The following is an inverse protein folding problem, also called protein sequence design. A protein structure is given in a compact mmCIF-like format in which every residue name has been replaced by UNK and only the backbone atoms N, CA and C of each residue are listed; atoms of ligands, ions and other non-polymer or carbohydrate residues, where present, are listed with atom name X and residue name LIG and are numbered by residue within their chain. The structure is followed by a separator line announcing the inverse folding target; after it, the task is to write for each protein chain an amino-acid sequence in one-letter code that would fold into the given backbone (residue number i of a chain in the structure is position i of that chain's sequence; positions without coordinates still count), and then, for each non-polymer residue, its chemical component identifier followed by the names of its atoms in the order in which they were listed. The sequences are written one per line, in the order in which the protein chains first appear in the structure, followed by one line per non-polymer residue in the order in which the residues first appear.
data_IF_059904613427
#
_entry.id   IF_059904613427
#
_cell.length_a   1.000
_cell.length_b   1.000
_cell.length_c   1.000
_cell.angle_alpha   90.00
_cell.angle_beta   90.00
_cell.angle_gamma   90.00
#
_symmetry.space_group_name_H-M   'P 1'
#
loop_
_entity.id
_entity.type
_entity.pdbx_description
1 polymer ?
#
# COMPACT_ATOMS: atom_id res chain seq x y z
N UNK A 1 17.71 16.23 -4.56
CA UNK A 1 17.20 14.13 -4.55
C UNK A 1 16.20 13.60 -3.83
N UNK A 2 16.33 13.75 -2.63
CA UNK A 2 15.72 13.18 -1.91
C UNK A 2 14.00 13.45 -1.99
N UNK A 3 13.28 14.59 -2.33
CA UNK A 3 12.06 14.99 -2.39
C UNK A 3 11.73 14.55 -3.77
N UNK A 4 12.52 14.56 -5.33
CA UNK A 4 11.95 13.63 -6.02
C UNK A 4 11.63 12.35 -5.83
N UNK A 5 12.72 11.37 -5.37
CA UNK A 5 12.62 9.59 -5.06
C UNK A 5 11.29 9.77 -4.03
N UNK A 6 10.85 10.35 -3.15
CA UNK A 6 9.98 10.52 -2.44
C UNK A 6 8.62 10.37 -3.73
N UNK A 7 8.40 11.44 -4.37
CA UNK A 7 7.51 11.63 -5.38
C UNK A 7 7.10 10.67 -6.34
N UNK A 8 8.35 10.02 -6.83
CA UNK A 8 8.17 8.71 -7.59
C UNK A 8 7.69 7.53 -6.94
N UNK A 9 8.00 7.47 -5.19
CA UNK A 9 7.59 6.28 -4.71
C UNK A 9 6.07 6.63 -4.67
N UNK A 10 5.97 7.65 -4.28
CA UNK A 10 4.57 7.86 -3.88
C UNK A 10 3.68 8.15 -5.15
N UNK A 11 4.01 7.98 -6.32
CA UNK A 11 2.63 8.22 -7.41
C UNK A 11 3.36 6.43 -7.64
N UNK A 12 4.43 5.36 -7.64
CA UNK A 12 4.56 4.17 -7.83
C UNK A 12 3.38 3.12 -6.99
N UNK A 13 3.64 3.67 -5.51
CA UNK A 13 2.44 3.34 -5.02
C UNK A 13 1.32 3.46 -5.20
N UNK A 14 0.79 4.18 -5.37
CA UNK A 14 -0.85 4.58 -5.78
C UNK A 14 -1.19 4.39 -7.19
N UNK A 15 -0.26 4.31 -8.00
CA UNK A 15 -0.09 2.94 -9.56
C UNK A 15 -0.17 1.81 -8.75
N UNK A 16 0.08 1.10 -7.97
CA UNK A 16 -0.28 -0.07 -7.53
C UNK A 16 -1.85 -0.26 -6.84
N UNK A 17 -1.76 0.92 -5.95
CA UNK A 17 -3.31 0.81 -5.58
C UNK A 17 -4.09 0.58 -6.33
N UNK A 18 -4.32 0.84 -7.62
CA UNK A 18 -5.43 1.29 -8.62
C UNK A 18 -4.77 -0.35 -9.05
N UNK A 19 -3.89 -0.76 -8.96
CA UNK A 19 -4.12 -2.38 -10.13
C UNK A 19 -4.92 -3.40 -8.57
N UNK A 20 -3.89 -2.66 -7.69
CA UNK A 20 -4.65 -3.78 -6.49
C UNK A 20 -6.32 -3.85 -6.44
N UNK A 21 -6.66 -2.29 -6.29
CA UNK A 21 -8.29 -2.36 -6.59
C UNK A 21 -8.93 -2.81 -7.61
N UNK A 22 -8.03 -2.66 -8.92
CA UNK A 22 -9.03 -3.11 -10.06
C UNK A 22 -9.16 -4.85 -9.94
N UNK A 23 -8.26 -5.77 -9.60
CA UNK A 23 -8.28 -6.96 -9.30
C UNK A 23 -9.01 -7.84 -7.86
N UNK A 24 -8.96 -6.56 -7.37
CA UNK A 24 -9.70 -6.72 -5.79
C UNK A 24 -11.34 -6.91 -5.82
N UNK A 25 -11.45 -5.72 -7.10
CA UNK A 25 -13.40 -5.51 -7.23
C UNK A 25 -13.58 -7.03 -8.25
N UNK A 26 -12.85 -7.36 -9.33
CA UNK A 26 -12.71 -8.29 -10.20
C UNK A 26 -13.17 -10.10 -9.33
N UNK A 27 -12.48 -10.02 -8.28
CA UNK A 27 -12.39 -11.20 -7.28
C UNK A 27 -13.61 -10.96 -6.35
N UNK A 28 -13.90 -10.08 -6.37
CA UNK A 28 -14.88 -9.54 -4.91
C UNK A 28 -16.14 -9.46 -5.65
N UNK A 29 -16.30 -9.22 -6.97
CA UNK A 29 -18.01 -8.92 -7.80
C UNK A 29 -17.70 -10.46 -8.44
N UNK A 30 -17.07 -11.34 -8.89
CA UNK A 30 -17.06 -12.71 -9.26
C UNK A 30 -17.16 -14.00 -7.53
N UNK A 31 -17.45 -13.24 -6.37
CA UNK A 31 -17.33 -13.99 -5.50
C UNK A 31 -17.90 -13.21 -4.55
N UNK A 32 -19.18 -12.89 -4.47
CA UNK A 32 -19.66 -11.78 -3.43
C UNK A 32 -19.81 -12.83 -2.10
N UNK A 33 -19.63 -14.09 -2.27
CA UNK A 33 -19.78 -14.81 -0.22
C UNK A 33 -18.37 -14.81 -0.07
N UNK A 34 -17.13 -14.73 -0.49
CA UNK A 34 -15.73 -14.69 0.07
C UNK A 34 -15.36 -13.61 0.92
N UNK A 35 -14.48 -14.00 1.96
CA UNK A 35 -13.56 -12.71 2.19
C UNK A 35 -13.21 -11.86 1.16
N UNK A 36 -13.92 -10.47 0.87
CA UNK A 36 -13.17 -9.72 0.17
C UNK A 36 -11.76 -9.55 0.52
N UNK A 37 -10.83 -8.65 -0.50
CA UNK A 37 -9.72 -8.43 -0.37
C UNK A 37 -9.52 -7.38 0.65
N UNK A 38 -8.47 -6.64 1.56
CA UNK A 38 -9.03 -5.68 2.71
C UNK A 38 -9.12 -4.40 1.48
N UNK A 39 -9.61 -3.19 1.57
CA UNK A 39 -9.29 -1.78 0.84
C UNK A 39 -7.82 -1.48 1.19
N UNK A 40 -7.44 -0.97 0.18
CA UNK A 40 -5.76 -0.02 0.29
C UNK A 40 -5.65 1.27 -0.24
N UNK A 41 -5.55 2.50 0.14
CA UNK A 41 -6.06 3.88 0.19
C UNK A 41 -4.99 4.43 -0.73
N UNK A 42 -5.02 4.88 -1.73
CA UNK A 42 -4.10 5.66 -2.38
C UNK A 42 -3.65 6.90 -1.15
N UNK A 43 -2.46 7.31 -1.30
CA UNK A 43 -1.40 8.39 -0.57
C UNK A 43 -2.15 9.49 -0.83
N UNK A 44 -2.60 10.42 0.07
CA UNK A 44 -2.67 12.10 -0.23
C UNK A 44 -4.30 11.96 -0.96
N UNK A 45 -5.12 10.65 -0.32
CA UNK A 45 -6.55 10.89 -0.97
C UNK A 45 -7.50 11.83 0.02
N UNK A 46 -7.01 11.82 1.21
CA UNK A 46 -7.53 12.36 2.24
C UNK A 46 -6.61 13.51 3.48
N UNK A 47 -5.42 13.75 2.56
CA UNK A 47 -4.17 14.32 3.63
C UNK A 47 -4.96 15.59 4.15
N UNK A 48 -5.26 16.34 5.40
CA UNK A 48 -5.35 17.47 6.08
C UNK A 48 -3.68 17.82 6.17
N UNK A 49 -3.52 19.04 5.81
CA UNK A 49 -2.40 19.88 5.74
C UNK A 49 -1.30 19.81 7.05
N UNK A 50 -1.52 19.43 7.85
CA UNK A 50 -1.16 19.47 9.40
C UNK A 50 -0.48 18.12 9.80
N UNK A 51 -0.63 16.92 9.26
CA UNK A 51 -0.11 15.63 9.57
C UNK A 51 0.25 14.57 8.38
N UNK A 52 1.54 14.99 7.56
CA UNK A 52 1.63 13.57 6.29
C UNK A 52 2.12 12.68 6.70
N UNK A 53 2.61 13.08 8.19
CA UNK A 53 2.89 10.91 8.69
C UNK A 53 2.04 10.48 9.11
N UNK A 54 0.58 11.33 9.39
CA UNK A 54 -0.76 9.93 9.29
C UNK A 54 -0.98 9.41 8.26
N UNK A 55 -0.91 10.03 7.03
CA UNK A 55 -1.42 9.45 6.05
C UNK A 55 -0.77 7.89 5.82
N UNK A 56 0.51 7.95 5.92
CA UNK A 56 1.82 7.39 5.68
C UNK A 56 1.76 6.01 7.04
N UNK A 57 1.35 6.25 8.39
CA UNK A 57 0.71 5.86 9.18
C UNK A 57 -0.33 4.37 9.04
N UNK A 58 -0.95 5.35 7.93
CA UNK A 58 -2.70 4.85 7.80
C UNK A 58 -2.15 3.97 6.76
N UNK A 59 -1.31 3.79 5.87
CA UNK A 59 -1.05 2.89 4.62
C UNK A 59 -0.06 1.89 4.81
N UNK A 60 0.72 1.64 6.13
CA UNK A 60 1.41 1.03 6.53
C UNK A 60 0.58 -0.20 7.02
N UNK A 61 -0.44 0.50 8.18
CA UNK A 61 -1.50 -0.58 8.34
C UNK A 61 -2.41 -1.23 7.62
N UNK A 62 -2.62 -0.47 6.34
CA UNK A 62 -3.53 -1.16 5.32
C UNK A 62 -2.59 -2.03 4.37
N UNK A 63 -1.09 -1.76 4.40
CA UNK A 63 -0.43 -2.90 3.77
C UNK A 63 -0.50 -3.94 4.24
N UNK A 64 -0.01 -4.02 6.29
CA UNK A 64 -0.24 -5.36 6.76
C UNK A 64 -1.42 -6.18 6.69
N UNK A 65 -2.43 -5.38 7.23
CA UNK A 65 -3.83 -6.02 6.66
C UNK A 65 -4.00 -6.85 5.20
N UNK A 66 -3.80 -5.68 4.23
CA UNK A 66 -3.64 -7.07 2.86
C UNK A 66 -2.10 -8.13 3.26
N UNK A 67 -1.17 -8.30 3.68
CA UNK A 67 -0.11 -9.08 4.02
C UNK A 67 -1.24 -10.36 4.60
N UNK A 68 -1.54 -10.20 6.28
CA UNK A 68 -2.56 -11.01 6.71
C UNK A 68 -3.13 -11.56 5.87
N UNK A 69 -4.12 -11.11 4.76
CA UNK A 69 -5.04 -11.58 3.63
C UNK A 69 -4.74 -12.44 2.56
N UNK A 70 -3.15 -11.97 2.00
CA UNK A 70 -2.44 -12.42 1.14
C UNK A 70 -2.31 -14.23 1.47
N UNK A 71 -1.30 -13.35 2.70
CA UNK A 71 -0.76 -15.30 3.44
C UNK A 71 -1.92 -16.01 4.00
N UNK A 72 -2.92 -15.53 4.59
CA UNK A 72 -3.56 -16.61 5.60
C UNK A 72 -5.08 -16.11 5.22
N UNK A 73 -5.32 -15.20 5.05
CA UNK A 73 -7.26 -14.63 5.72
C UNK A 73 -7.80 -14.98 3.97
N UNK A 74 -7.14 -15.49 2.62
CA UNK A 74 -7.93 -15.68 1.60
C UNK A 74 -8.07 -16.85 1.37
N UNK A 75 -9.20 -16.96 0.95
CA UNK A 75 -10.01 -18.29 0.20
C UNK A 75 -9.60 -18.93 -0.66
N UNK A 76 -9.36 -20.53 -0.85
CA UNK A 76 -8.84 -21.27 -1.89
C UNK A 76 -9.76 -20.71 -3.27
N UNK A 77 -10.73 -19.92 -2.88
CA UNK A 77 -11.82 -19.54 -4.37
C UNK A 77 -10.66 -18.55 -4.38
N UNK A 78 -10.73 -17.39 -4.22
CA UNK A 78 -10.31 -16.41 -4.32
C UNK A 78 -8.35 -16.47 -4.86
N UNK A 79 -7.78 -17.93 -4.11
CA UNK A 79 -6.78 -17.99 -4.68
C UNK A 79 -6.66 -18.55 -5.99
N UNK A 80 -7.43 -19.18 -6.79
CA UNK A 80 -7.98 -19.96 -8.00
C UNK A 80 -8.43 -19.17 -9.15
N UNK A 81 -8.80 -17.71 -8.39
CA UNK A 81 -9.44 -16.77 -9.26
C UNK A 81 -8.51 -16.30 -10.66
N UNK A 82 -8.49 -15.51 -11.68
CA UNK A 82 -7.58 -15.61 -12.50
C UNK A 82 -7.14 -14.35 -12.35
N UNK A 83 -7.94 -13.18 -11.47
CA UNK A 83 -7.26 -11.70 -11.19
C UNK A 83 -5.85 -12.17 -9.62
N UNK A 84 -5.90 -13.48 -9.35
CA UNK A 84 -4.81 -13.55 -8.23
C UNK A 84 -3.45 -13.08 -8.46
N UNK A 85 -2.85 -13.36 -9.41
CA UNK A 85 -1.33 -13.43 -9.71
C UNK A 85 -1.78 -11.80 -9.71
N UNK A 86 -2.38 -10.90 -10.41
CA UNK A 86 -2.66 -9.57 -10.72
C UNK A 86 -2.78 -8.81 -9.19
N UNK A 87 -3.71 -8.76 -7.88
CA UNK A 87 -3.58 -8.52 -7.23
C UNK A 87 -2.59 -9.18 -6.30
N UNK A 88 -1.93 -10.49 -6.06
CA UNK A 88 -0.68 -9.97 -5.02
C UNK A 88 0.44 -9.67 -6.10
N UNK A 89 0.55 -9.59 -7.01
CA UNK A 89 1.53 -8.79 -7.93
C UNK A 89 1.73 -7.13 -7.32
N UNK A 90 0.59 -6.50 -7.90
CA UNK A 90 0.04 -5.20 -7.44
C UNK A 90 0.48 -4.88 -5.96
N UNK A 91 0.15 -5.93 -4.64
CA UNK A 91 0.35 -6.03 -3.52
C UNK A 91 1.61 -6.05 -3.39
N UNK A 92 2.91 -7.10 -3.73
CA UNK A 92 4.19 -6.92 -3.77
C UNK A 92 5.02 -6.12 -3.96
N UNK A 93 4.23 -5.36 -5.31
CA UNK A 93 4.98 -3.43 -5.39
C UNK A 93 4.21 -2.10 -3.93
N UNK A 94 3.14 -2.67 -3.74
CA UNK A 94 2.64 -1.68 -2.70
C UNK A 94 3.77 -1.74 -1.51
N UNK A 95 4.17 -3.24 -0.89
CA UNK A 95 4.89 -3.27 0.05
C UNK A 95 6.41 -2.81 -0.21
N UNK A 96 6.29 -2.78 -1.64
CA UNK A 96 8.27 -2.60 -1.74
C UNK A 96 8.00 -1.13 -1.54
N UNK A 97 7.12 -0.05 -2.08
CA UNK A 97 7.05 1.23 -2.29
C UNK A 97 6.86 1.89 -0.75
N UNK A 98 5.72 1.42 0.19
CA UNK A 98 5.61 1.50 1.40
C UNK A 98 7.01 1.29 2.27
N UNK A 99 7.87 0.37 1.91
CA UNK A 99 8.75 0.51 2.81
C UNK A 99 10.04 1.41 2.64
N UNK A 100 9.92 1.20 1.08
CA UNK A 100 11.00 2.54 0.32
C UNK A 100 10.53 4.02 1.12
N UNK A 101 9.38 4.46 1.24
CA UNK A 101 9.06 5.47 1.80
C UNK A 101 9.45 5.44 2.62
N UNK A 102 9.17 4.93 3.79
CA UNK A 102 9.33 4.39 5.55
C UNK A 102 10.87 5.23 5.80
N UNK A 103 11.77 4.24 4.88
CA UNK A 103 13.32 4.67 5.12
C UNK A 103 13.75 5.69 4.78
N UNK A 104 12.84 6.50 3.87
CA UNK A 104 13.25 7.72 3.57
C UNK A 104 12.63 8.43 4.53
N UNK A 105 11.38 8.50 5.24
CA UNK A 105 11.05 9.27 6.19
C UNK A 105 12.30 9.06 7.45
N UNK A 106 12.68 8.30 8.28
CA UNK A 106 13.57 7.77 8.76
C UNK A 106 14.60 8.36 8.53
N UNK A 107 14.88 8.31 7.61
CA UNK A 107 16.41 9.12 7.22
C UNK A 107 16.26 10.58 7.42
N UNK A 108 15.00 11.20 6.76
CA UNK A 108 14.74 13.00 6.81
C UNK A 108 14.50 13.15 8.22
N UNK A 109 13.72 12.30 9.35
CA UNK A 109 13.73 12.75 10.83
C UNK A 109 14.97 12.51 11.48
N UNK A 110 15.61 11.46 11.27
CA UNK A 110 17.47 11.29 12.09
C UNK A 110 18.25 12.89 11.66
N UNK A 111 18.17 13.13 10.10
CA UNK A 111 18.81 14.57 9.79
C UNK A 111 18.60 15.79 10.51
N UNK A 112 17.16 16.09 10.76
CA UNK A 112 16.64 16.99 11.46
C UNK A 112 16.86 17.03 12.42
N UNK A 113 17.33 15.66 13.48
CA UNK A 113 17.93 15.33 14.86
C UNK A 113 19.60 16.04 15.23
N UNK A 114 20.27 16.02 13.88
CA UNK A 114 21.59 15.65 14.03
C UNK A 114 21.73 17.63 13.76
N UNK A 115 20.86 18.27 12.86
CA UNK A 115 21.20 19.66 12.87
C UNK A 115 20.80 20.96 13.48
N UNK A 116 20.48 20.30 14.88
CA UNK A 116 19.55 20.54 15.89
C UNK A 116 20.57 20.84 17.32
N UNK A 117 21.47 19.65 17.30
CA UNK A 117 22.52 19.60 18.29
C UNK A 117 24.02 20.17 17.58
#
# INVERSE_FOLDING_TARGET
MMRLRLRVMVAGYNQAVAEYTLARLEISAAHPRIVAPPVIDRLGAFQRARDPAAAWRAAIRQVRSGEAYVRTGASAVARRHPAWSRLTGAFGALREYAHGIEVLHTMAAGRRRKGRS
#
